data_IF_877873907558
#
_entry.id   IF_877873907558
#
_cell.length_a   1.000
_cell.length_b   1.000
_cell.length_c   1.000
_cell.angle_alpha   90.00
_cell.angle_beta   90.00
_cell.angle_gamma   90.00
#
_symmetry.space_group_name_H-M   'P 1'
#
loop_
_entity.id
_entity.type
_entity.pdbx_description
1 polymer ?
#
# COMPACT_ATOMS: atom_id res chain seq x y z
N UNK A 1 10.87 15.03 -25.33
CA UNK A 1 8.98 14.82 -24.95
C UNK A 1 9.50 14.93 -23.30
N UNK A 2 8.78 15.99 -22.28
CA UNK A 2 9.43 15.84 -20.95
C UNK A 2 8.20 14.83 -20.70
N UNK A 3 7.96 13.90 -20.24
CA UNK A 3 6.46 13.53 -19.59
C UNK A 3 6.69 13.34 -17.92
N UNK A 4 5.71 14.47 -17.83
CA UNK A 4 5.41 14.63 -16.46
C UNK A 4 5.06 13.65 -15.92
N UNK A 5 5.83 12.54 -14.45
CA UNK A 5 5.55 11.45 -14.37
C UNK A 5 4.95 11.92 -12.88
N UNK A 6 4.16 11.22 -12.09
CA UNK A 6 4.34 11.49 -11.00
C UNK A 6 4.92 11.82 -9.67
N UNK A 7 5.14 12.56 -8.87
CA UNK A 7 5.95 12.99 -8.47
C UNK A 7 6.35 12.18 -7.07
N UNK A 8 5.14 11.38 -7.04
CA UNK A 8 5.16 10.46 -5.31
C UNK A 8 5.45 8.81 -5.93
N UNK A 9 5.95 8.67 -7.24
CA UNK A 9 6.40 7.64 -7.33
C UNK A 9 8.11 7.58 -7.99
N UNK A 10 9.09 7.49 -7.56
CA UNK A 10 10.62 7.63 -8.31
C UNK A 10 10.80 7.02 -9.81
N UNK A 11 11.65 7.65 -10.12
CA UNK A 11 11.79 6.71 -11.52
C UNK A 11 12.44 5.51 -11.77
N UNK A 12 12.97 4.83 -10.68
CA UNK A 12 13.41 3.36 -10.85
C UNK A 12 12.14 2.22 -10.19
N UNK A 13 10.60 2.68 -10.09
CA UNK A 13 9.65 2.12 -9.72
C UNK A 13 9.13 2.08 -11.13
N UNK A 14 9.16 3.59 -11.82
CA UNK A 14 8.93 3.48 -13.04
C UNK A 14 9.34 2.61 -13.87
N UNK A 15 10.14 2.71 -14.09
CA UNK A 15 11.64 1.84 -14.96
C UNK A 15 10.87 0.11 -14.94
N UNK A 16 10.54 -0.04 -13.70
CA UNK A 16 10.39 -1.33 -13.13
C UNK A 16 8.87 -1.75 -13.64
N UNK A 17 7.97 -0.79 -13.64
CA UNK A 17 6.63 -0.71 -14.19
C UNK A 17 6.72 -0.46 -15.87
N UNK A 18 7.22 0.20 -16.59
CA UNK A 18 7.49 -0.09 -17.80
C UNK A 18 8.59 -0.97 -18.33
N UNK A 19 9.50 -1.64 -17.47
CA UNK A 19 9.83 -2.62 -18.07
C UNK A 19 8.98 -4.05 -18.04
N UNK A 20 8.28 -4.08 -17.33
CA UNK A 20 7.06 -5.00 -17.35
C UNK A 20 6.16 -5.44 -18.23
N UNK A 21 5.50 -3.89 -18.57
CA UNK A 21 4.52 -3.36 -19.53
C UNK A 21 5.05 -4.16 -20.61
N UNK A 22 6.44 -3.70 -21.04
CA UNK A 22 7.04 -4.35 -22.45
C UNK A 22 7.53 -5.45 -22.66
N UNK A 23 8.17 -6.54 -21.62
CA UNK A 23 8.45 -7.32 -21.52
C UNK A 23 7.56 -8.57 -21.15
N UNK A 24 6.48 -8.07 -20.16
CA UNK A 24 6.07 -9.26 -19.30
C UNK A 24 6.76 -9.78 -17.77
N UNK A 25 7.95 -9.08 -17.74
CA UNK A 25 9.14 -9.57 -16.44
C UNK A 25 8.82 -8.52 -15.65
N UNK A 26 8.93 -9.13 -14.62
CA UNK A 26 9.20 -8.09 -13.23
C UNK A 26 10.53 -8.05 -13.05
N UNK A 27 11.19 -7.33 -13.28
CA UNK A 27 12.71 -6.85 -12.80
C UNK A 27 12.85 -5.74 -11.63
N UNK A 28 12.28 -6.08 -10.71
CA UNK A 28 12.92 -5.13 -9.29
C UNK A 28 13.67 -5.36 -8.38
N UNK A 29 14.73 -4.16 -8.69
CA UNK A 29 16.14 -4.16 -7.99
C UNK A 29 15.76 -3.14 -6.35
N UNK A 30 14.53 -3.29 -6.02
CA UNK A 30 14.32 -2.74 -4.66
C UNK A 30 13.29 -3.35 -4.43
N UNK A 31 13.39 -5.25 -4.08
CA UNK A 31 12.51 -5.50 -3.27
C UNK A 31 12.76 -6.22 -2.25
N UNK A 32 13.93 -5.23 -1.61
CA UNK A 32 13.83 -4.52 -0.11
C UNK A 32 13.79 -3.51 0.44
N UNK A 33 13.07 -2.51 -0.33
CA UNK A 33 13.09 -1.12 0.18
C UNK A 33 11.48 -1.17 -0.15
N UNK A 34 11.00 -1.14 1.56
CA UNK A 34 9.43 -0.75 1.36
C UNK A 34 9.11 0.40 1.33
N UNK A 35 9.62 1.94 1.23
CA UNK A 35 9.25 2.94 0.63
C UNK A 35 8.96 2.47 -0.77
N UNK A 36 9.72 1.93 -1.64
CA UNK A 36 9.43 1.88 -3.19
C UNK A 36 8.51 0.79 -3.37
N UNK A 37 8.72 -0.14 -2.54
CA UNK A 37 7.80 -1.11 -2.57
C UNK A 37 5.88 -0.52 -2.20
N UNK A 38 5.90 0.30 -1.29
CA UNK A 38 4.73 1.06 -1.63
C UNK A 38 4.48 2.19 -2.54
N UNK A 39 5.21 2.79 -2.83
CA UNK A 39 5.62 3.38 -4.23
C UNK A 39 5.03 2.69 -5.56
N UNK A 40 5.54 1.53 -5.98
CA UNK A 40 5.26 0.59 -6.61
C UNK A 40 3.59 -0.18 -6.25
N UNK A 41 2.97 -0.26 -5.20
CA UNK A 41 1.63 -0.23 -4.68
C UNK A 41 0.80 0.80 -5.12
N UNK A 42 1.52 2.10 -5.08
CA UNK A 42 0.55 3.42 -5.00
C UNK A 42 0.34 3.35 -6.41
N UNK A 43 1.88 3.22 -7.58
CA UNK A 43 1.40 3.06 -8.98
C UNK A 43 0.34 2.18 -9.61
N UNK A 44 0.45 0.76 -8.62
CA UNK A 44 -0.86 -0.26 -8.98
C UNK A 44 -2.23 0.09 -9.05
N UNK A 45 -1.95 0.60 -8.05
CA UNK A 45 -3.58 1.31 -7.43
C UNK A 45 -4.23 2.40 -8.27
N UNK A 46 -3.38 2.57 -8.72
CA UNK A 46 -3.92 4.98 -9.07
C UNK A 46 -4.11 4.48 -10.54
N UNK A 47 -2.96 3.73 -11.21
CA UNK A 47 -2.87 3.46 -12.95
C UNK A 47 -3.92 2.53 -12.81
N UNK A 48 -4.63 1.20 -11.79
CA UNK A 48 -4.98 -0.23 -12.63
C UNK A 48 -4.26 -1.00 -13.19
N UNK A 49 -2.87 -1.01 -12.50
CA UNK A 49 -1.60 -2.07 -13.70
C UNK A 49 -2.30 -3.50 -13.05
N UNK A 50 -1.67 -4.41 -14.21
CA UNK A 50 -2.62 -5.79 -14.12
C UNK A 50 -2.14 -6.52 -13.12
N UNK A 51 -3.00 -7.12 -12.43
CA UNK A 51 -2.52 -7.97 -11.71
C UNK A 51 -1.61 -8.53 -11.36
N UNK A 52 -0.91 -8.92 -11.94
CA UNK A 52 0.52 -9.93 -11.67
C UNK A 52 1.25 -9.07 -10.80
N UNK A 53 1.50 -7.70 -11.34
CA UNK A 53 2.51 -6.50 -10.60
C UNK A 53 1.46 -6.20 -9.51
N UNK A 54 0.67 -5.99 -9.64
CA UNK A 54 -0.39 -5.94 -7.68
C UNK A 54 0.18 -7.14 -6.80
N UNK A 55 -0.27 -8.36 -7.34
CA UNK A 55 0.41 -9.39 -6.59
C UNK A 55 1.61 -9.60 -6.23
N UNK A 56 2.58 -9.34 -7.27
CA UNK A 56 3.92 -9.04 -7.09
C UNK A 56 4.43 -7.99 -5.79
N UNK A 57 3.93 -6.90 -6.06
CA UNK A 57 3.86 -5.90 -4.89
C UNK A 57 3.60 -6.72 -3.40
N UNK A 58 2.40 -7.19 -3.72
CA UNK A 58 1.79 -7.19 -2.20
C UNK A 58 2.88 -8.53 -1.70
N UNK A 59 3.18 -9.44 -2.22
CA UNK A 59 4.14 -10.65 -2.02
C UNK A 59 5.42 -10.37 -1.17
N UNK A 60 5.47 -9.42 -1.81
CA UNK A 60 6.73 -8.78 -1.44
C UNK A 60 6.98 -7.40 -0.16
N UNK A 61 5.60 -6.61 0.04
CA UNK A 61 5.72 -5.75 0.59
C UNK A 61 5.04 -6.67 2.12
N UNK A 62 4.31 -7.32 2.12
CA UNK A 62 3.81 -8.21 3.25
C UNK A 62 4.74 -8.15 4.08
N UNK A 63 6.16 -9.46 4.02
CA UNK A 63 6.73 -10.27 4.75
C UNK A 63 7.88 -8.73 5.61
N UNK A 64 7.69 -7.46 4.47
CA UNK A 64 8.36 -6.43 5.35
C UNK A 64 7.81 -5.51 5.66
N UNK A 65 6.16 -5.37 5.75
CA UNK A 65 5.47 -4.62 6.85
C UNK A 65 5.89 -4.69 8.07
N UNK A 66 6.02 -5.62 8.73
CA UNK A 66 6.51 -6.01 10.22
C UNK A 66 7.68 -5.23 10.47
N UNK A 67 8.85 -4.57 9.46
CA UNK A 67 10.05 -3.84 9.99
C UNK A 67 9.57 -2.56 9.41
N UNK A 68 8.56 -1.77 8.98
CA UNK A 68 8.48 -0.44 8.57
C UNK A 68 8.04 0.26 9.06
N UNK A 69 7.83 1.30 9.40
CA UNK A 69 7.41 2.34 10.24
C UNK A 69 5.71 2.45 10.55
N UNK A 70 5.75 2.96 11.87
CA UNK A 70 3.95 3.25 11.66
C UNK A 70 3.29 4.22 10.29
N UNK A 71 4.08 5.06 10.09
CA UNK A 71 3.44 5.72 8.96
C UNK A 71 3.86 5.07 7.79
N UNK A 72 4.71 4.26 7.26
CA UNK A 72 4.04 3.31 6.11
C UNK A 72 2.93 2.47 6.16
N UNK A 73 2.85 1.68 7.43
CA UNK A 73 1.86 1.28 7.62
C UNK A 73 0.89 1.65 7.39
N UNK A 74 0.50 3.36 7.71
CA UNK A 74 -0.94 3.87 7.57
C UNK A 74 -0.67 4.12 5.83
N UNK A 75 -0.03 4.54 5.28
CA UNK A 75 0.34 4.47 3.72
C UNK A 75 -0.03 3.54 2.82
N UNK A 76 0.38 2.12 3.54
CA UNK A 76 -0.20 1.01 3.04
C UNK A 76 -1.56 0.55 3.50
N UNK A 77 -2.12 0.97 4.59
CA UNK A 77 -3.54 0.30 4.79
C UNK A 77 -4.24 1.96 4.21
N UNK A 78 -3.66 3.18 4.02
CA UNK A 78 -5.14 4.19 3.16
C UNK A 78 -4.57 3.77 1.56
N UNK A 79 -3.76 3.25 1.00
CA UNK A 79 -3.63 2.74 -0.37
C UNK A 79 -4.74 1.79 -0.62
N UNK A 80 -4.86 1.01 0.00
CA UNK A 80 -5.42 -0.57 0.24
C UNK A 80 -6.72 -0.51 0.95
N UNK A 81 -7.52 0.50 1.20
CA UNK A 81 -8.47 0.75 2.07
C UNK A 81 -9.26 1.91 1.18
N UNK A 82 -8.91 2.39 -0.14
CA UNK A 82 -9.47 2.82 -1.03
C UNK A 82 -10.68 2.01 -1.39
N UNK A 83 -11.92 3.53 -2.04
CA UNK A 83 -13.12 2.83 -2.79
C UNK A 83 -12.72 3.35 -4.35
N UNK A 84 -13.22 2.21 -4.42
CA UNK A 84 -14.24 0.82 -3.63
C UNK A 84 -12.67 0.14 -3.28
N UNK A 85 -13.00 -0.94 -2.60
CA UNK A 85 -12.27 -2.02 -2.13
C UNK A 85 -11.93 -3.01 -3.63
N UNK A 86 -10.59 -2.57 -3.31
CA UNK A 86 -9.70 -3.70 -4.38
C UNK A 86 -9.76 -4.84 -3.49
N UNK A 87 -10.11 -6.36 -4.10
CA UNK A 87 -10.22 -7.41 -3.63
C UNK A 87 -8.93 -8.22 -3.41
N UNK A 88 -8.02 -7.51 -4.50
CA UNK A 88 -6.53 -8.33 -4.27
C UNK A 88 -5.72 -8.11 -3.32
N UNK A 89 -6.17 -6.61 -2.73
CA UNK A 89 -5.05 -5.92 -1.82
C UNK A 89 -5.87 -6.83 -0.26
N UNK A 90 -6.64 -7.44 -0.65
CA UNK A 90 -7.31 -7.93 1.25
C UNK A 90 -6.15 -8.08 2.36
N UNK A 91 -5.60 -8.59 1.80
CA UNK A 91 -4.58 -9.52 2.86
C UNK A 91 -3.56 -8.37 2.94
N UNK A 92 -2.80 -7.51 2.34
CA UNK A 92 -2.42 -5.97 3.02
C UNK A 92 -2.95 -5.25 3.30
N UNK A 93 -4.31 -5.03 3.13
CA UNK A 93 -5.36 -4.39 4.01
C UNK A 93 -5.68 -4.67 5.33
N UNK A 94 -6.02 -5.95 5.88
CA UNK A 94 -5.83 -6.47 7.18
C UNK A 94 -4.81 -7.10 7.69
N UNK A 95 -3.08 -7.12 6.94
CA UNK A 95 -2.17 -6.74 7.78
C UNK A 95 -1.80 -5.49 8.39
N UNK A 96 -1.96 -4.25 7.35
CA UNK A 96 -1.75 -3.45 8.06
C UNK A 96 -2.69 -2.52 8.26
N UNK A 97 -3.99 -2.93 8.70
CA UNK A 97 -4.67 -2.37 9.72
C UNK A 97 -4.80 -2.91 10.96
N UNK A 98 -3.95 -4.11 11.29
CA UNK A 98 -3.16 -4.50 12.98
C UNK A 98 -2.12 -3.92 13.28
N UNK A 99 -1.23 -3.72 12.60
CA UNK A 99 0.21 -2.69 12.50
C UNK A 99 0.14 -1.36 12.36
N UNK A 100 -0.91 -0.48 11.97
CA UNK A 100 -1.62 0.81 12.25
C UNK A 100 -2.32 0.63 13.97
N UNK A 101 -3.14 -0.16 14.10
CA UNK A 101 -3.26 -0.20 15.60
C UNK A 101 -2.35 -0.35 16.24
N UNK A 102 -1.32 -1.16 16.24
CA UNK A 102 -0.11 -1.44 17.13
C UNK A 102 0.50 -0.32 17.20
N UNK A 103 0.69 0.35 16.00
CA UNK A 103 1.51 1.85 16.17
C UNK A 103 0.93 3.09 16.06
N UNK A 104 -0.79 3.32 16.81
CA UNK A 104 -1.56 4.10 17.20
C UNK A 104 -0.88 5.25 17.89
N UNK A 105 -0.26 4.68 19.02
CA UNK A 105 0.53 5.53 19.68
C UNK A 105 1.57 6.22 19.55
N UNK A 106 2.40 6.13 18.29
CA UNK A 106 3.19 6.70 17.68
C UNK A 106 2.31 7.93 16.16
N UNK A 107 1.68 7.38 15.96
CA UNK A 107 0.76 8.45 15.11
C UNK A 107 -0.11 9.50 15.60
N UNK A 108 -0.48 9.03 17.00
CA UNK A 108 -1.13 10.02 18.26
C UNK A 108 -0.34 10.88 18.37
N UNK A 109 1.21 10.97 18.24
CA UNK A 109 1.92 12.10 18.64
C UNK A 109 2.67 13.19 17.11
N UNK A 110 2.13 12.47 15.81
CA UNK A 110 2.49 12.80 14.82
C UNK A 110 1.37 13.49 13.91
N UNK A 111 0.52 13.37 14.53
CA UNK A 111 -0.94 13.29 13.48
C UNK A 111 -1.52 14.09 14.44
N UNK A 112 -2.80 15.56 13.80
CA UNK A 112 -3.72 15.88 14.21
C UNK A 112 -4.74 14.96 14.42
N UNK A 113 -5.49 14.99 15.72
CA UNK A 113 -6.28 14.26 16.27
C UNK A 113 -7.88 13.90 15.81
N UNK A 114 -8.19 14.72 14.87
CA UNK A 114 -9.08 14.57 14.04
C UNK A 114 -8.81 13.94 12.41
N UNK A 115 -7.74 14.23 11.93
CA UNK A 115 -7.33 12.94 11.11
C UNK A 115 -6.88 11.50 11.26
N UNK A 116 -6.30 11.34 12.63
CA UNK A 116 -6.28 10.10 13.03
C UNK A 116 -7.86 9.27 13.64
N UNK A 117 -8.62 10.44 14.26
CA UNK A 117 -9.98 9.40 14.37
C UNK A 117 -10.50 8.96 13.22
N UNK A 118 -10.55 9.67 12.02
CA UNK A 118 -10.86 9.44 10.75
C UNK A 118 -10.55 8.22 10.21
N UNK A 119 -9.05 8.09 10.32
CA UNK A 119 -8.10 6.69 10.16
C UNK A 119 -8.65 5.27 10.97
N UNK A 120 -8.89 5.98 12.17
CA UNK A 120 -9.16 4.90 13.03
C UNK A 120 -10.45 3.90 12.81
N UNK A 121 -11.58 4.75 12.65
CA UNK A 121 -13.10 4.96 11.93
C UNK A 121 -12.90 3.82 10.54
N UNK A 122 -11.59 4.19 10.03
CA UNK A 122 -11.63 3.49 8.84
C UNK A 122 -11.36 1.79 9.18
N UNK A 123 -9.95 1.80 10.35
CA UNK A 123 -9.72 0.59 10.14
C UNK A 123 -10.58 0.08 10.82
N UNK A 124 -11.61 0.36 12.02
CA UNK A 124 -12.60 -0.57 12.83
C UNK A 124 -13.51 -0.80 11.51
N UNK A 125 -13.93 -0.18 10.34
CA UNK A 125 -15.11 -0.46 9.73
C UNK A 125 -14.36 -1.47 8.43
N UNK A 126 -13.22 -1.79 7.93
CA UNK A 126 -12.02 -2.16 7.68
C UNK A 126 -12.50 -3.81 8.31
N UNK A 127 -12.49 -3.59 9.56
CA UNK A 127 -12.27 -4.85 10.47
C UNK A 127 -13.49 -5.33 10.65
N UNK A 128 -14.45 -4.63 10.58
CA UNK A 128 -15.62 -5.02 11.02
C UNK A 128 -16.37 -5.80 9.58
N UNK A 129 -16.01 -5.12 8.61
CA UNK A 129 -16.31 -5.83 6.88
C UNK A 129 -15.97 -7.00 7.12
N UNK A 130 -14.56 -7.09 7.37
CA UNK A 130 -13.56 -8.55 7.60
C UNK A 130 -14.30 -9.60 8.04
N UNK A 131 -14.44 -9.28 9.86
CA UNK A 131 -15.07 -10.31 10.39
C UNK A 131 -16.43 -10.33 10.46
N UNK A 132 -17.31 -9.14 10.33
CA UNK A 132 -18.69 -9.67 10.06
C UNK A 132 -19.40 -10.00 8.99
N UNK A 133 -19.04 -9.54 7.73
CA UNK A 133 -19.65 -9.59 6.35
C UNK A 133 -18.93 -10.72 5.81
N UNK A 134 -17.50 -11.45 6.00
CA UNK A 134 -16.60 -12.35 5.42
C UNK A 134 -17.30 -13.16 5.30
N UNK A 135 -18.16 -13.11 4.02
CA UNK A 135 -18.50 -14.24 3.14
C UNK A 135 -18.35 -13.64 1.58
#
# INVERSE_FOLDING_TARGET
>A
VVVRVDPRISRDVWKCVLHFLYSGEIRCRFSQDVAQLVELLRACVVYEFPRTLVEFAQATLCPLLITGTAMQHLQVFSLSARTPLDARLRLLREASALLVLEGAQELCSEMEPGDISSILLRVFEVIETAIFRGR
#
